data_IF_083096077469
#
_entry.id   IF_083096077469
#
_cell.length_a   1.000
_cell.length_b   1.000
_cell.length_c   1.000
_cell.angle_alpha   90.00
_cell.angle_beta   90.00
_cell.angle_gamma   90.00
#
_symmetry.space_group_name_H-M   'P 1'
#
loop_
_entity.id
_entity.type
_entity.pdbx_description
1 polymer ?
#
# COMPACT_ATOMS: atom_id res chain seq x y z
N UNK A 1 -2.84 -15.13 3.13
CA UNK A 1 -1.64 -14.36 3.09
C UNK A 1 -2.13 -12.90 3.56
N UNK A 2 -2.88 -12.65 2.28
CA UNK A 2 -3.17 -11.15 2.30
C UNK A 2 -4.00 -10.74 3.44
N UNK A 3 -4.84 -11.15 3.80
CA UNK A 3 -6.06 -10.66 4.68
C UNK A 3 -4.93 -11.13 6.42
N UNK A 4 -3.78 -11.70 6.12
CA UNK A 4 -3.04 -11.92 7.32
C UNK A 4 -2.29 -12.70 7.13
N UNK A 5 -1.07 -11.82 7.22
CA UNK A 5 0.59 -11.94 6.47
C UNK A 5 1.37 -12.55 7.69
N UNK A 6 1.03 -12.58 9.28
CA UNK A 6 1.41 -12.91 10.33
C UNK A 6 1.40 -14.55 10.98
N UNK A 7 0.65 -15.00 9.97
CA UNK A 7 -0.13 -16.76 10.48
C UNK A 7 1.31 -17.59 10.59
N UNK A 8 1.76 -18.16 11.33
CA UNK A 8 2.28 -19.60 11.21
C UNK A 8 2.49 -20.49 10.18
N UNK A 9 3.42 -21.18 9.66
CA UNK A 9 3.20 -21.90 8.74
C UNK A 9 2.13 -23.23 9.07
N UNK A 10 1.87 -23.82 10.44
CA UNK A 10 0.97 -24.29 10.88
C UNK A 10 -0.27 -23.87 10.81
N UNK A 11 -0.32 -22.80 11.19
CA UNK A 11 -1.67 -22.24 11.19
C UNK A 11 -2.56 -22.15 9.90
N UNK A 12 -1.28 -21.69 8.63
CA UNK A 12 -1.76 -21.74 7.38
C UNK A 12 -2.12 -23.43 6.66
N UNK A 13 -1.31 -24.64 7.36
CA UNK A 13 -1.04 -25.34 6.47
C UNK A 13 -2.74 -25.99 6.93
N UNK A 14 -3.59 -25.70 8.18
CA UNK A 14 -4.68 -26.04 8.43
C UNK A 14 -6.12 -25.42 7.41
N UNK A 15 -5.79 -24.30 7.26
CA UNK A 15 -6.48 -23.67 6.30
C UNK A 15 -6.46 -24.54 4.93
N UNK A 16 -5.76 -24.56 4.56
CA UNK A 16 -5.29 -24.89 3.05
C UNK A 16 -5.02 -26.48 3.20
N UNK A 17 -4.89 -26.68 4.03
CA UNK A 17 -4.81 -28.54 4.08
C UNK A 17 -3.94 -29.20 3.48
N UNK A 18 -2.75 -28.87 3.40
CA UNK A 18 -1.28 -29.21 3.12
C UNK A 18 -0.74 -29.48 4.56
N UNK A 19 0.65 -29.89 4.62
CA UNK A 19 1.47 -29.71 5.63
C UNK A 19 1.92 -29.20 5.65
N UNK A 20 2.94 -28.39 6.64
CA UNK A 20 3.34 -27.20 7.48
C UNK A 20 4.66 -26.89 6.48
N UNK A 21 4.95 -28.06 6.31
CA UNK A 21 7.12 -28.01 5.09
C UNK A 21 6.41 -28.01 3.69
N UNK A 22 5.03 -28.58 3.16
CA UNK A 22 4.64 -28.02 2.00
C UNK A 22 4.06 -26.75 1.69
N UNK A 23 3.59 -25.83 2.72
CA UNK A 23 3.38 -24.47 2.88
C UNK A 23 4.53 -23.82 3.07
N UNK A 24 5.35 -23.70 4.08
CA UNK A 24 7.06 -23.64 3.96
C UNK A 24 7.75 -23.19 2.47
N UNK A 25 7.79 -24.56 1.79
CA UNK A 25 8.71 -24.69 0.48
C UNK A 25 7.37 -23.44 -0.79
N UNK A 26 6.45 -23.51 -0.56
CA UNK A 26 5.62 -22.60 -1.44
C UNK A 26 5.77 -21.06 -1.27
N UNK A 27 5.68 -20.68 0.22
CA UNK A 27 6.11 -19.31 0.62
C UNK A 27 7.52 -18.68 0.47
N UNK A 28 8.31 -19.78 0.80
CA UNK A 28 9.41 -19.27 0.34
C UNK A 28 9.75 -19.06 -1.59
N UNK A 29 9.04 -20.20 -2.41
CA UNK A 29 8.99 -19.64 -3.49
C UNK A 29 8.48 -18.73 -4.57
N UNK A 30 7.33 -18.14 -3.58
CA UNK A 30 6.48 -16.88 -3.90
C UNK A 30 7.04 -15.81 -3.07
N UNK A 31 7.97 -15.64 -2.25
CA UNK A 31 9.12 -15.14 -2.06
C UNK A 31 10.07 -14.61 -3.29
N UNK A 32 10.34 -15.67 -3.21
CA UNK A 32 12.03 -16.28 -4.36
C UNK A 32 11.71 -15.49 -5.71
N UNK A 33 10.45 -16.00 -6.05
CA UNK A 33 9.58 -15.44 -6.98
C UNK A 33 9.49 -13.76 -7.30
N UNK A 34 9.64 -13.14 -5.96
CA UNK A 34 9.06 -11.31 -6.07
C UNK A 34 7.58 -11.38 -6.09
N UNK A 35 6.73 -12.86 -6.13
CA UNK A 35 5.20 -12.50 -6.13
C UNK A 35 4.72 -12.26 -4.77
N UNK A 36 5.66 -12.17 -3.54
CA UNK A 36 5.56 -11.96 -2.29
C UNK A 36 6.77 -10.82 -2.02
N UNK A 37 6.11 -9.38 -1.94
CA UNK A 37 7.07 -8.50 -1.97
C UNK A 37 7.58 -7.56 -1.09
N UNK A 38 7.00 -8.74 0.08
CA UNK A 38 7.27 -8.08 1.44
C UNK A 38 6.38 -8.56 2.81
N UNK A 39 6.36 -8.60 4.14
CA UNK A 39 5.58 -8.26 5.04
C UNK A 39 5.38 -6.95 5.97
N UNK A 40 4.48 -6.37 5.55
CA UNK A 40 4.19 -5.19 6.53
C UNK A 40 3.71 -4.96 8.03
N UNK A 41 3.80 -4.60 8.90
CA UNK A 41 2.50 -4.31 9.80
C UNK A 41 1.68 -3.39 9.91
N UNK A 42 0.32 -3.57 10.47
CA UNK A 42 -0.52 -2.59 10.17
C UNK A 42 -0.60 -1.61 11.61
N UNK A 43 -0.21 -0.96 11.46
CA UNK A 43 -0.05 0.06 12.83
C UNK A 43 -1.66 1.01 12.77
N UNK A 44 -1.96 1.27 14.51
CA UNK A 44 -3.13 1.82 14.78
C UNK A 44 -2.84 3.87 14.74
N UNK A 45 -2.94 3.99 13.69
CA UNK A 45 -2.67 5.54 13.15
C UNK A 45 -2.98 6.54 14.76
N UNK A 46 -3.92 6.40 15.09
CA UNK A 46 -4.69 7.06 16.52
C UNK A 46 -3.96 7.11 17.56
N UNK A 47 -3.63 5.77 17.97
CA UNK A 47 -2.59 5.58 19.14
C UNK A 47 -1.18 6.24 19.21
N UNK A 48 -0.96 6.08 17.58
CA UNK A 48 0.55 6.79 17.50
C UNK A 48 0.69 8.35 17.06
N UNK A 49 -1.05 9.19 17.52
CA UNK A 49 -1.09 10.42 17.24
C UNK A 49 -1.52 10.63 16.13
N UNK A 50 -1.21 10.43 15.48
CA UNK A 50 -1.64 10.79 13.53
C UNK A 50 -2.99 10.95 13.66
N UNK A 51 -3.84 11.45 14.06
CA UNK A 51 -5.27 11.42 14.34
C UNK A 51 -6.02 11.88 12.99
N UNK A 52 -5.51 12.52 11.98
CA UNK A 52 -5.92 13.41 10.83
C UNK A 52 -5.29 12.61 9.63
N UNK A 53 -6.05 12.11 8.03
CA UNK A 53 -5.58 11.97 7.24
C UNK A 53 -6.42 13.32 6.20
N UNK A 54 -4.99 13.79 5.38
CA UNK A 54 -5.79 14.46 4.44
C UNK A 54 -5.16 14.05 3.18
N UNK A 55 -5.66 14.51 2.13
CA UNK A 55 -6.39 14.14 0.59
C UNK A 55 -5.73 15.43 0.13
N UNK A 56 -4.58 15.40 -0.90
CA UNK A 56 -4.63 16.62 -1.55
C UNK A 56 -4.42 16.69 -3.19
N UNK A 57 -5.54 17.10 -3.87
CA UNK A 57 -5.33 17.24 -5.35
C UNK A 57 -5.08 18.29 -5.34
N UNK A 58 -3.59 17.85 -6.46
CA UNK A 58 -2.43 19.14 -7.03
C UNK A 58 -2.77 19.23 -8.37
N UNK A 59 -3.02 20.42 -9.02
CA UNK A 59 -3.32 20.53 -10.39
C UNK A 59 -1.59 20.89 -11.19
N UNK A 60 -0.79 20.83 -11.59
CA UNK A 60 0.35 21.44 -12.22
C UNK A 60 0.15 22.28 -13.67
N UNK A 61 0.22 23.20 -13.12
CA UNK A 61 -0.29 24.40 -14.25
C UNK A 61 0.51 24.49 -15.48
N UNK A 62 1.48 23.69 -15.90
CA UNK A 62 1.66 23.15 -16.96
C UNK A 62 2.00 21.91 -17.41
N UNK A 63 1.69 20.99 -18.21
CA UNK A 63 1.19 19.49 -18.27
C UNK A 63 2.52 19.03 -18.75
N UNK A 64 3.58 19.81 -18.49
CA UNK A 64 5.10 19.20 -19.12
C UNK A 64 5.93 17.47 -18.13
N UNK A 65 5.95 16.87 -18.73
CA UNK A 65 6.32 15.74 -18.21
C UNK A 65 7.50 15.69 -17.22
N UNK A 66 8.45 16.92 -17.34
CA UNK A 66 9.66 17.32 -16.68
C UNK A 66 8.69 17.73 -14.95
N UNK A 67 7.97 18.83 -14.95
CA UNK A 67 7.21 19.44 -14.28
C UNK A 67 6.66 18.13 -13.22
N UNK A 68 5.98 16.99 -13.68
CA UNK A 68 5.05 15.96 -13.32
C UNK A 68 6.48 15.55 -12.66
N UNK A 69 7.64 14.87 -13.23
CA UNK A 69 8.37 13.98 -12.50
C UNK A 69 9.29 15.01 -11.82
N UNK A 70 9.45 16.25 -11.60
CA UNK A 70 9.88 17.23 -10.42
C UNK A 70 8.97 16.64 -8.93
N UNK A 71 7.89 17.17 -9.23
CA UNK A 71 7.03 17.40 -8.38
C UNK A 71 6.92 15.41 -7.38
N UNK A 72 6.55 14.43 -8.60
CA UNK A 72 6.92 13.20 -7.90
C UNK A 72 7.84 13.60 -7.06
N UNK A 73 9.47 13.40 -7.34
CA UNK A 73 10.20 13.01 -7.16
C UNK A 73 10.54 14.09 -5.55
N UNK A 74 9.83 15.28 -5.55
CA UNK A 74 9.46 15.87 -4.32
C UNK A 74 9.00 15.17 -3.07
N UNK A 75 7.53 15.23 -4.02
CA UNK A 75 7.01 14.14 -3.02
C UNK A 75 7.16 13.20 -2.32
N UNK A 76 8.17 11.71 -2.71
CA UNK A 76 9.14 11.07 -2.66
C UNK A 76 9.88 11.16 -1.26
N UNK A 77 10.68 12.72 -0.93
CA UNK A 77 11.08 12.96 -0.16
C UNK A 77 10.40 13.20 1.55
N UNK A 78 9.22 13.33 1.05
CA UNK A 78 8.15 13.81 2.09
C UNK A 78 7.70 12.88 3.10
N UNK A 79 8.23 12.49 4.50
CA UNK A 79 7.78 11.31 4.71
C UNK A 79 6.20 10.87 5.48
N UNK A 80 5.50 12.38 5.48
CA UNK A 80 4.34 12.58 5.57
C UNK A 80 3.38 11.61 4.13
N UNK A 81 4.02 11.89 3.35
CA UNK A 81 3.72 11.44 2.32
C UNK A 81 3.47 10.04 1.92
N UNK A 82 2.47 8.92 2.46
CA UNK A 82 1.99 7.52 2.30
C UNK A 82 1.58 7.14 0.92
N UNK A 83 0.93 7.99 0.18
CA UNK A 83 0.87 7.90 -1.44
C UNK A 83 0.69 8.67 -2.11
N UNK A 84 0.83 8.38 -3.46
CA UNK A 84 0.83 9.77 -4.64
C UNK A 84 0.85 8.88 -5.46
N UNK A 85 -0.24 9.44 -6.68
CA UNK A 85 -0.93 8.28 -8.07
C UNK A 85 -0.86 10.19 -8.62
N UNK A 86 -0.46 9.82 -10.13
CA UNK A 86 -1.18 10.74 -10.72
C UNK A 86 -2.08 10.26 -11.69
N UNK A 87 -3.30 11.04 -11.52
CA UNK A 87 -4.62 10.63 -12.04
C UNK A 87 -4.70 12.07 -13.57
N UNK A 88 -5.07 10.92 -14.75
CA UNK A 88 -4.77 11.70 -16.23
C UNK A 88 -6.56 12.41 -16.51
N UNK A 89 -7.13 12.06 -15.47
CA UNK A 89 -8.45 12.57 -15.82
C UNK A 89 -9.22 12.90 -14.50
N UNK A 90 -9.23 14.46 -14.52
CA UNK A 90 -9.97 15.02 -13.67
C UNK A 90 -11.30 14.71 -13.13
N UNK A 91 -11.37 14.04 -12.08
CA UNK A 91 -13.16 13.90 -11.61
C UNK A 91 -13.58 15.85 -11.64
N UNK A 92 -13.81 16.14 -12.22
CA UNK A 92 -14.54 17.50 -12.15
C UNK A 92 -15.60 17.23 -11.21
N UNK A 93 -15.15 18.20 -10.09
CA UNK A 93 -16.58 18.62 -8.92
C UNK A 93 -17.06 17.53 -8.20
N UNK A 94 -16.84 16.95 -7.83
CA UNK A 94 -17.05 16.03 -6.68
C UNK A 94 -16.22 16.12 -5.27
N UNK A 95 -16.68 16.64 -4.09
CA UNK A 95 -15.85 16.31 -2.51
C UNK A 95 -16.00 14.85 -2.55
N UNK A 96 -15.75 13.86 -2.37
CA UNK A 96 -15.99 12.82 -2.35
C UNK A 96 -14.95 12.01 -0.88
N UNK A 97 -15.22 12.32 0.39
CA UNK A 97 -14.53 12.10 1.22
C UNK A 97 -15.71 11.10 2.15
N UNK A 98 -15.36 9.68 2.42
CA UNK A 98 -14.57 9.27 2.96
C UNK A 98 -14.49 7.41 2.14
N UNK A 99 -13.78 6.83 1.14
CA UNK A 99 -13.14 5.85 1.13
C UNK A 99 -12.82 5.20 2.20
N UNK A 100 -13.36 5.23 3.66
CA UNK A 100 -13.10 4.36 4.55
C UNK A 100 -12.61 3.21 4.17
N UNK A 101 -11.68 2.62 3.48
CA UNK A 101 -11.09 0.65 3.91
C UNK A 101 -10.34 0.69 4.66
N UNK A 102 -11.00 -0.29 5.90
CA UNK A 102 -10.25 -0.54 6.55
C UNK A 102 -9.09 -1.53 6.22
#
# INVERSE_FOLDING_TARGET
MQADGARTNQQLADIVRLSPSQVSRRRQRLEDEGLIRGYRAVLDAQRLGYGVTVYIFVSLATHSGLNAKRFADLVRMMPEVQESSIVLETLKDEPRLPLAVR
#
